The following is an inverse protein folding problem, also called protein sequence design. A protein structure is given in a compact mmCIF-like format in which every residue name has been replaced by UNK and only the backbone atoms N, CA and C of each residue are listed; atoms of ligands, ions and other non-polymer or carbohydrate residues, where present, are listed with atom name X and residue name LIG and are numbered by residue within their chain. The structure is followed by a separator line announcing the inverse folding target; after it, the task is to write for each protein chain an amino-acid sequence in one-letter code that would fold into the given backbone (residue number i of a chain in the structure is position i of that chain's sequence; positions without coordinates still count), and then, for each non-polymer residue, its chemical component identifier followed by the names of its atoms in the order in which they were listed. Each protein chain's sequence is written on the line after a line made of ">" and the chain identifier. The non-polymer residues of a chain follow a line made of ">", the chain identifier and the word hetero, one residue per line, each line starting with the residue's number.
data_IF_528844481751
#
_entry.id   IF_528844481751
#
_cell.length_a   1.000
_cell.length_b   1.000
_cell.length_c   1.000
_cell.angle_alpha   90.00
_cell.angle_beta   90.00
_cell.angle_gamma   90.00
#
_symmetry.space_group_name_H-M   'P 1'
#
loop_
_entity.id
_entity.type
_entity.pdbx_description
1 polymer ?
#
# COMPACT_ATOMS: atom_id res chain seq x y z
N UNK A 1 -7.98 21.08 -22.13
CA UNK A 1 -7.07 21.31 -20.25
C UNK A 1 -6.74 20.09 -20.06
N UNK A 2 -7.88 19.21 -19.33
CA UNK A 2 -7.86 17.99 -18.74
C UNK A 2 -7.26 16.78 -19.19
N UNK A 3 -7.62 16.60 -20.63
CA UNK A 3 -7.12 15.57 -21.02
C UNK A 3 -5.10 16.02 -22.11
N UNK A 4 -5.29 16.96 -22.25
CA UNK A 4 -3.58 17.46 -22.55
C UNK A 4 -2.96 17.01 -21.12
N UNK A 5 -3.57 17.49 -19.72
CA UNK A 5 -2.70 17.43 -18.79
C UNK A 5 -2.41 15.79 -18.61
N UNK A 6 -3.19 15.19 -18.31
CA UNK A 6 -3.30 13.73 -18.68
C UNK A 6 -2.40 12.95 -19.45
N UNK A 7 -2.29 13.45 -20.82
CA UNK A 7 -1.58 12.66 -21.60
C UNK A 7 -0.03 13.29 -21.45
N UNK A 8 0.52 14.37 -21.27
CA UNK A 8 1.56 14.91 -20.69
C UNK A 8 2.08 14.47 -20.16
N UNK A 9 1.56 14.55 -18.51
CA UNK A 9 1.72 14.38 -17.54
C UNK A 9 2.22 12.89 -17.25
N UNK A 10 1.29 12.12 -17.72
CA UNK A 10 1.36 10.40 -17.50
C UNK A 10 2.78 10.30 -18.51
N UNK A 11 3.06 10.72 -19.86
CA UNK A 11 3.78 10.48 -20.84
C UNK A 11 5.13 10.71 -19.84
N UNK A 12 5.10 11.28 -19.34
CA UNK A 12 6.78 12.03 -17.87
C UNK A 12 6.77 10.79 -16.97
N UNK A 13 5.28 10.51 -16.45
CA UNK A 13 5.49 9.92 -15.04
C UNK A 13 5.77 8.64 -15.59
N UNK A 14 5.01 7.98 -16.89
CA UNK A 14 5.22 6.48 -16.65
C UNK A 14 6.41 6.35 -17.56
N UNK A 15 7.23 7.15 -18.05
CA UNK A 15 9.15 7.10 -18.44
C UNK A 15 9.92 6.91 -17.05
N UNK A 16 9.86 8.23 -15.97
CA UNK A 16 10.39 7.92 -14.68
C UNK A 16 9.88 6.94 -13.88
N UNK A 17 8.91 6.12 -13.65
CA UNK A 17 7.86 5.02 -13.08
C UNK A 17 8.85 3.96 -13.26
N UNK A 18 8.52 3.80 -14.65
CA UNK A 18 8.83 2.49 -15.58
C UNK A 18 10.23 2.14 -15.66
N UNK A 19 11.31 3.58 -15.88
CA UNK A 19 12.72 3.14 -15.72
C UNK A 19 12.91 2.96 -14.48
N UNK A 20 12.94 3.51 -13.07
CA UNK A 20 13.06 2.94 -12.19
C UNK A 20 12.88 1.60 -11.27
N UNK A 21 11.05 1.26 -11.91
CA UNK A 21 11.15 -0.02 -11.68
C UNK A 21 11.93 -0.95 -11.88
N UNK A 22 12.43 -0.26 -13.68
CA UNK A 22 12.97 -1.61 -14.23
C UNK A 22 14.89 -1.44 -13.55
N UNK A 23 15.12 -0.69 -12.63
CA UNK A 23 16.72 -0.53 -12.11
C UNK A 23 16.74 -0.89 -10.93
N UNK A 24 15.26 -0.89 -9.89
CA UNK A 24 15.59 -0.69 -8.14
C UNK A 24 14.26 -1.49 -7.78
N UNK A 25 13.68 -1.81 -8.88
CA UNK A 25 12.16 -3.27 -8.33
C UNK A 25 10.54 -2.12 -8.07
N UNK A 26 9.47 -2.28 -8.27
CA UNK A 26 8.43 -1.93 -7.90
C UNK A 26 8.61 -1.50 -6.44
N UNK A 27 9.26 -2.29 -5.64
CA UNK A 27 9.04 -2.00 -4.03
C UNK A 27 9.87 -0.78 -3.57
N UNK A 28 10.79 -0.53 -4.74
CA UNK A 28 11.46 0.50 -4.52
C UNK A 28 11.10 1.83 -5.32
N UNK A 29 10.49 2.01 -5.81
CA UNK A 29 10.00 2.68 -6.90
C UNK A 29 9.17 4.26 -6.38
N UNK A 30 9.60 5.47 -6.70
CA UNK A 30 8.96 6.65 -6.47
C UNK A 30 7.77 6.84 -6.67
N UNK A 31 6.96 5.50 -6.99
CA UNK A 31 5.47 5.72 -7.40
C UNK A 31 4.31 6.80 -6.93
N UNK A 32 4.33 6.43 -5.19
CA UNK A 32 4.02 7.52 -4.06
C UNK A 32 4.29 8.62 -4.19
N UNK A 33 5.90 9.05 -4.38
CA UNK A 33 6.29 10.62 -4.05
C UNK A 33 5.54 11.15 -5.10
N UNK A 34 6.04 10.50 -6.39
CA UNK A 34 5.59 11.03 -7.64
C UNK A 34 4.06 11.75 -7.77
N UNK A 35 3.01 10.75 -7.12
CA UNK A 35 2.14 10.79 -6.66
C UNK A 35 1.35 11.78 -5.97
N UNK A 36 2.15 11.96 -5.18
CA UNK A 36 1.67 13.44 -4.09
C UNK A 36 1.78 14.60 -4.98
N UNK A 37 3.03 14.77 -5.76
CA UNK A 37 3.40 15.89 -6.83
C UNK A 37 2.05 15.77 -7.94
N UNK A 38 1.82 15.02 -8.18
CA UNK A 38 0.71 14.82 -9.38
C UNK A 38 -0.34 15.39 -9.11
N UNK A 39 -0.80 15.11 -7.93
CA UNK A 39 -1.71 15.67 -7.21
C UNK A 39 -1.54 17.35 -6.46
N UNK A 40 -0.85 18.08 -6.41
CA UNK A 40 -0.32 19.08 -5.91
C UNK A 40 -0.29 20.35 -7.49
N UNK A 41 0.25 19.34 -8.37
CA UNK A 41 0.23 20.31 -9.53
C UNK A 41 -1.05 20.32 -10.35
N UNK A 42 -1.92 19.33 -10.46
CA UNK A 42 -2.93 19.39 -10.83
C UNK A 42 -3.82 20.46 -10.12
N UNK A 43 -3.80 20.14 -8.89
CA UNK A 43 -4.91 21.10 -7.56
C UNK A 43 -4.37 22.46 -8.16
N UNK A 44 -2.80 23.05 -8.27
CA UNK A 44 -2.50 24.56 -8.64
C UNK A 44 -3.16 24.60 -9.89
N UNK A 45 -2.97 23.86 -10.74
CA UNK A 45 -3.19 24.05 -12.10
C UNK A 45 -5.10 24.83 -12.17
N UNK A 46 -5.33 23.85 -11.51
CA UNK A 46 -6.98 24.47 -11.12
C UNK A 46 -6.94 25.22 -10.41
N UNK A 47 -6.43 25.66 -9.36
CA UNK A 47 -6.47 26.75 -8.71
C UNK A 47 -6.21 28.37 -9.43
N UNK A 48 -5.13 28.20 -10.08
CA UNK A 48 -4.69 29.21 -10.99
C UNK A 48 -5.15 29.70 -12.03
N UNK A 49 -6.01 28.41 -13.55
CA UNK A 49 -6.36 28.51 -14.29
C UNK A 49 -7.88 28.30 -14.61
N UNK A 50 -8.53 27.53 -13.33
CA UNK A 50 -9.76 27.17 -13.45
C UNK A 50 -10.98 27.85 -12.55
N UNK A 51 -10.42 27.99 -11.36
CA UNK A 51 -11.03 28.24 -10.26
C UNK A 51 -11.64 29.68 -10.51
N UNK A 52 -10.37 30.82 -10.92
CA UNK A 52 -11.42 32.12 -10.64
C UNK A 52 -12.26 32.46 -11.67
N UNK A 53 -12.77 31.15 -12.55
CA UNK A 53 -13.78 31.52 -13.89
C UNK A 53 -14.83 31.02 -13.23
N UNK A 54 -15.29 30.41 -12.14
CA UNK A 54 -16.02 29.52 -11.34
C UNK A 54 -16.67 30.40 -10.05
N UNK A 55 -18.35 30.20 -9.94
CA UNK A 55 -18.89 30.79 -8.86
C UNK A 55 -17.96 30.49 -7.70
N UNK A 56 -18.69 30.69 -6.21
CA UNK A 56 -17.93 30.61 -5.08
C UNK A 56 -18.38 29.16 -5.01
N UNK A 57 -17.86 28.05 -4.02
CA UNK A 57 -18.60 26.99 -3.97
C UNK A 57 -18.42 26.14 -5.15
N UNK A 58 -17.42 26.26 -5.56
CA UNK A 58 -16.90 24.78 -6.66
C UNK A 58 -16.14 24.52 -6.50
N UNK A 59 -15.52 24.60 -4.83
CA UNK A 59 -13.71 23.77 -4.37
C UNK A 59 -14.43 22.62 -4.29
N UNK A 60 -15.81 21.48 -4.33
CA UNK A 60 -15.86 20.39 -4.12
C UNK A 60 -15.65 19.50 -5.20
N UNK A 61 -16.08 20.45 -6.60
CA UNK A 61 -15.99 19.76 -7.93
C UNK A 61 -14.75 20.10 -8.06
N UNK A 62 -13.45 21.02 -7.85
CA UNK A 62 -12.18 21.13 -8.11
C UNK A 62 -11.54 19.60 -7.78
N UNK A 63 -11.64 19.70 -6.29
CA UNK A 63 -10.97 18.41 -5.50
C UNK A 63 -11.51 17.24 -5.97
N UNK A 64 -12.61 16.86 -6.28
CA UNK A 64 -13.41 15.47 -7.34
C UNK A 64 -12.14 15.58 -8.74
N UNK A 65 -12.60 16.60 -8.91
CA UNK A 65 -11.32 17.05 -10.68
C UNK A 65 -10.28 16.11 -10.32
N UNK A 66 -9.68 16.99 -9.70
CA UNK A 66 -7.74 16.79 -9.22
C UNK A 66 -7.33 15.52 -9.15
N UNK A 67 -8.65 14.72 -8.34
CA UNK A 67 -8.22 13.39 -7.44
C UNK A 67 -8.35 12.16 -8.79
N UNK A 68 -9.63 12.66 -9.39
CA UNK A 68 -9.74 12.20 -10.71
C UNK A 68 -8.41 12.02 -12.10
N UNK A 69 -8.10 13.16 -12.31
CA UNK A 69 -7.32 13.53 -12.88
C UNK A 69 -5.47 12.63 -12.66
N UNK A 70 -5.55 12.82 -11.28
CA UNK A 70 -4.58 12.31 -10.53
C UNK A 70 -4.60 10.44 -10.31
N UNK A 71 -6.00 9.89 -10.57
CA UNK A 71 -5.96 8.44 -10.41
C UNK A 71 -5.94 8.00 -11.78
N UNK A 72 -6.17 9.01 -12.52
CA UNK A 72 -5.53 8.50 -14.30
C UNK A 72 -4.16 8.57 -14.77
N UNK A 73 -3.64 9.96 -14.32
CA UNK A 73 -1.63 9.03 -14.36
C UNK A 73 -1.30 8.16 -13.32
N UNK A 74 -1.65 8.24 -12.17
CA UNK A 74 -1.64 6.62 -11.03
C UNK A 74 -1.66 5.82 -11.99
N UNK A 75 -2.65 5.41 -12.67
CA UNK A 75 -2.36 4.43 -13.42
C UNK A 75 -1.80 3.84 -14.08
N UNK A 76 -1.72 4.92 -15.16
CA UNK A 76 -0.26 4.77 -16.15
C UNK A 76 0.98 4.42 -15.50
N UNK A 77 1.24 5.18 -14.33
CA UNK A 77 2.59 4.75 -14.07
C UNK A 77 2.74 3.71 -13.61
N UNK A 78 1.93 3.31 -12.60
CA UNK A 78 1.44 1.90 -12.01
C UNK A 78 2.23 0.94 -12.79
N UNK A 79 0.99 1.12 -14.07
CA UNK A 79 0.85 -0.14 -15.37
C UNK A 79 2.45 -0.12 -16.02
N UNK A 80 2.92 1.46 -16.35
CA UNK A 80 4.44 1.09 -16.94
C UNK A 80 5.41 0.45 -15.83
N UNK A 81 4.94 0.98 -14.67
CA UNK A 81 6.14 0.62 -13.60
C UNK A 81 6.19 -1.41 -13.22
N UNK A 82 4.82 -1.68 -13.40
CA UNK A 82 4.84 -3.27 -13.75
C UNK A 82 5.60 -3.91 -14.57
N UNK A 83 4.72 -3.44 -16.03
CA UNK A 83 4.92 -3.66 -17.18
C UNK A 83 6.14 -4.07 -17.15
N UNK A 84 7.22 -3.25 -17.08
CA UNK A 84 8.94 -3.06 -17.31
C UNK A 84 9.37 -4.06 -16.52
N UNK A 85 8.99 -4.79 -15.54
CA UNK A 85 9.23 -5.71 -14.46
C UNK A 85 8.66 -6.94 -14.66
N UNK A 86 7.96 -7.22 -15.59
CA UNK A 86 7.17 -8.17 -16.23
C UNK A 86 7.71 -8.68 -17.83
N UNK A 87 7.82 -7.56 -18.38
CA UNK A 87 9.22 -7.49 -19.42
C UNK A 87 10.10 -8.83 -18.96
N UNK A 88 10.92 -8.12 -17.67
CA UNK A 88 12.01 -8.28 -17.44
C UNK A 88 12.13 -9.49 -17.21
N UNK A 89 11.06 -10.25 -16.08
CA UNK A 89 11.04 -11.30 -15.39
C UNK A 89 10.60 -12.68 -16.79
N UNK A 90 9.80 -11.61 -17.55
CA UNK A 90 9.40 -12.80 -18.94
C UNK A 90 10.45 -13.38 -19.82
N UNK A 91 11.66 -12.10 -19.92
CA UNK A 91 13.07 -12.85 -20.79
C UNK A 91 13.61 -13.28 -19.84
N UNK A 92 13.74 -13.48 -18.71
CA UNK A 92 14.74 -14.28 -18.10
C UNK A 92 14.21 -15.87 -18.10
N UNK A 93 12.39 -16.13 -18.28
CA UNK A 93 12.08 -17.47 -18.18
C UNK A 93 11.81 -17.56 -19.91
N UNK A 94 12.14 -16.82 -20.82
CA UNK A 94 11.79 -16.96 -22.13
C UNK A 94 10.29 -16.96 -22.83
N UNK A 95 9.95 -16.15 -22.28
CA UNK A 95 8.18 -16.00 -22.52
C UNK A 95 7.95 -14.73 -24.02
N UNK A 96 7.49 -14.79 -24.39
CA UNK A 96 6.55 -14.46 -25.49
C UNK A 96 6.42 -13.25 -25.36
N UNK A 97 6.82 -11.94 -25.30
CA UNK A 97 6.34 -10.85 -24.87
C UNK A 97 5.14 -10.18 -25.50
N UNK A 98 4.45 -10.54 -26.68
CA UNK A 98 3.41 -9.83 -27.35
C UNK A 98 2.14 -11.12 -26.29
N UNK A 99 2.46 -11.89 -25.49
CA UNK A 99 1.27 -12.77 -24.80
C UNK A 99 1.26 -12.20 -23.55
N UNK A 100 2.63 -11.84 -22.97
CA UNK A 100 2.70 -10.60 -21.53
C UNK A 100 1.74 -9.46 -21.55
N UNK A 101 1.63 -8.56 -22.28
CA UNK A 101 1.55 -7.06 -22.83
C UNK A 101 -0.38 -7.59 -23.02
N UNK A 102 -0.62 -8.75 -22.93
CA UNK A 102 -2.17 -9.12 -23.81
C UNK A 102 -2.82 -9.26 -22.45
N UNK A 103 -1.61 -10.56 -21.48
CA UNK A 103 -2.44 -10.92 -20.29
C UNK A 103 -2.33 -9.46 -19.31
N UNK A 104 -1.79 -8.75 -19.39
CA UNK A 104 -1.60 -7.55 -18.95
C UNK A 104 -3.16 -6.77 -18.96
N UNK A 105 -3.37 -6.74 -20.27
CA UNK A 105 -4.45 -5.54 -20.91
C UNK A 105 -5.69 -6.35 -20.31
N UNK A 106 -5.74 -7.68 -20.41
CA UNK A 106 -6.74 -8.93 -19.66
C UNK A 106 -6.85 -8.40 -18.29
N UNK A 107 -5.61 -8.47 -17.42
CA UNK A 107 -5.51 -8.32 -15.91
C UNK A 107 -5.90 -7.25 -15.73
N UNK A 108 -5.75 -5.76 -16.46
CA UNK A 108 -6.28 -4.48 -16.37
C UNK A 108 -7.60 -4.41 -16.14
N UNK A 109 -8.22 -5.43 -17.74
CA UNK A 109 -9.73 -5.23 -17.74
C UNK A 109 -10.50 -5.56 -16.35
N UNK A 110 -9.84 -7.06 -16.09
CA UNK A 110 -10.73 -7.56 -14.92
C UNK A 110 -10.36 -7.20 -13.50
N UNK A 111 -9.37 -6.27 -13.92
CA UNK A 111 -9.07 -5.88 -12.14
C UNK A 111 -10.22 -4.28 -12.04
N UNK A 112 -10.36 -3.46 -13.29
CA UNK A 112 -11.39 -2.56 -13.28
C UNK A 112 -12.50 -2.93 -13.30
N UNK A 113 -13.22 -3.86 -13.34
CA UNK A 113 -14.31 -4.47 -12.96
C UNK A 113 -14.93 -5.06 -11.89
N UNK A 114 -13.77 -6.21 -11.46
CA UNK A 114 -13.93 -6.28 -9.77
C UNK A 114 -13.58 -5.59 -8.90
N UNK A 115 -12.79 -4.61 -8.96
CA UNK A 115 -12.31 -3.73 -7.71
C UNK A 115 -13.15 -3.16 -7.28
N UNK A 116 -13.70 -2.22 -8.22
CA UNK A 116 -14.90 -1.29 -7.81
C UNK A 116 -16.47 -1.35 -7.04
N UNK A 117 -16.89 -3.04 -7.59
CA UNK A 117 -17.49 -3.24 -6.74
C UNK A 117 -16.74 -3.71 -5.24
N UNK A 118 -15.99 -4.25 -4.88
CA UNK A 118 -15.56 -4.85 -3.83
C UNK A 118 -15.07 -3.86 -2.94
N UNK A 119 -14.78 -2.46 -3.82
CA UNK A 119 -14.05 -1.25 -2.91
C UNK A 119 -15.55 -0.68 -2.01
N UNK A 120 -16.94 -0.56 -3.11
CA UNK A 120 -18.45 -0.49 -2.66
C UNK A 120 -18.39 -1.26 -1.55
N UNK A 121 -18.67 -2.81 -1.49
CA UNK A 121 -18.81 -3.93 -0.68
C UNK A 121 -18.12 -2.81 0.48
N UNK A 122 -16.81 -2.91 0.70
CA UNK A 122 -16.08 -2.56 1.81
C UNK A 122 -16.35 -1.28 2.60
N UNK A 123 -16.63 -0.27 1.28
CA UNK A 123 -17.40 1.20 2.19
C UNK A 123 -18.58 0.88 2.69
N UNK A 124 -19.54 0.04 2.19
CA UNK A 124 -20.88 -0.17 2.79
C UNK A 124 -20.52 -0.74 4.41
N UNK A 125 -19.78 -1.85 4.38
CA UNK A 125 -19.50 -3.02 4.96
C UNK A 125 -19.37 -2.27 6.39
N UNK A 126 -17.97 -1.02 6.39
CA UNK A 126 -17.05 -0.85 7.68
C UNK A 126 -16.56 0.57 6.80
N UNK A 127 -16.88 1.27 6.37
CA UNK A 127 -16.31 2.74 5.75
C UNK A 127 -14.58 2.92 5.50
N UNK A 128 -14.40 3.69 5.72
CA UNK A 128 -12.92 4.02 5.55
C UNK A 128 -12.28 4.96 6.45
N UNK A 129 -11.39 4.92 7.38
CA UNK A 129 -11.35 6.14 8.39
C UNK A 129 -11.16 7.49 7.35
N UNK A 130 -11.83 8.62 8.43
CA UNK A 130 -11.77 9.90 7.67
C UNK A 130 -12.94 10.42 6.68
N UNK A 131 -13.79 9.08 6.29
CA UNK A 131 -14.99 9.35 5.43
C UNK A 131 -16.22 9.99 6.47
N UNK A 132 -17.19 10.73 5.61
CA UNK A 132 -18.39 11.00 6.78
C UNK A 132 -19.05 9.62 6.87
N UNK A 133 -19.56 9.31 8.12
CA UNK A 133 -20.36 8.36 9.12
C UNK A 133 -19.47 6.94 9.30
N UNK A 134 -17.90 7.31 8.91
CA UNK A 134 -17.60 5.97 9.41
C UNK A 134 -17.16 5.69 11.04
N UNK A 135 -17.24 4.40 11.41
CA UNK A 135 -17.00 4.44 12.58
C UNK A 135 -15.77 4.06 13.15
N UNK A 136 -14.95 4.80 13.90
CA UNK A 136 -13.18 5.14 14.03
C UNK A 136 -12.82 3.87 14.41
N UNK A 137 -13.86 2.76 15.51
CA UNK A 137 -13.66 1.71 15.84
C UNK A 137 -13.91 0.60 14.59
N UNK A 138 -14.14 0.52 13.25
CA UNK A 138 -14.77 -0.29 12.95
C UNK A 138 -13.90 -0.27 11.15
N UNK A 139 -13.65 1.01 10.99
CA UNK A 139 -13.15 1.68 9.74
C UNK A 139 -11.72 1.18 9.57
N UNK A 140 -12.03 1.08 7.90
CA UNK A 140 -10.49 0.77 7.39
C UNK A 140 -9.56 1.92 7.34
N UNK A 141 -8.18 1.10 7.50
CA UNK A 141 -7.27 2.35 7.48
C UNK A 141 -6.96 2.72 6.17
N UNK A 142 -7.25 3.92 5.42
CA UNK A 142 -6.64 4.72 3.91
C UNK A 142 -5.65 5.45 3.60
N UNK A 143 -4.56 5.58 5.02
CA UNK A 143 -3.58 6.75 5.06
C UNK A 143 -3.47 7.74 3.74
N UNK A 144 -3.12 6.49 2.54
CA UNK A 144 -2.59 7.29 1.28
C UNK A 144 -3.59 7.90 0.39
N UNK A 145 -5.13 7.29 0.97
CA UNK A 145 -6.21 8.20 0.67
C UNK A 145 -6.79 9.56 0.90
N UNK A 146 -6.11 9.36 2.74
CA UNK A 146 -6.26 10.54 3.25
C UNK A 146 -5.48 11.47 2.81
N UNK A 147 -4.14 10.92 2.35
CA UNK A 147 -2.80 12.30 2.75
C UNK A 147 -3.13 13.09 1.05
N UNK A 148 -3.48 12.13 0.07
CA UNK A 148 -3.92 12.81 -1.22
C UNK A 148 -4.88 13.97 -1.35
N UNK A 149 -5.85 13.52 -0.76
CA UNK A 149 -7.49 13.99 -0.44
C UNK A 149 -7.17 14.99 -0.13
N UNK A 150 -6.25 15.74 1.36
CA UNK A 150 -6.02 16.38 2.05
C UNK A 150 -5.50 17.40 1.47
N UNK A 151 -4.32 16.97 0.77
CA UNK A 151 -3.40 17.83 -0.08
C UNK A 151 -4.19 18.75 -1.28
N UNK A 152 -5.02 17.53 -2.06
CA UNK A 152 -6.07 17.86 -2.90
C UNK A 152 -6.99 19.01 -2.22
N UNK A 153 -7.63 19.37 -1.11
CA UNK A 153 -8.56 20.12 -0.90
C UNK A 153 -7.65 21.16 0.07
N UNK A 154 -6.38 21.24 0.82
CA UNK A 154 -5.23 22.19 1.14
C UNK A 154 -5.12 22.92 -0.12
N UNK A 155 -4.55 22.33 -0.98
CA UNK A 155 -4.39 23.70 -2.77
C UNK A 155 -5.33 24.35 -2.72
N UNK A 156 -6.48 23.59 -2.97
CA UNK A 156 -7.80 23.97 -3.70
C UNK A 156 -8.43 25.15 -2.83
N UNK A 157 -8.27 24.87 -1.60
CA UNK A 157 -8.70 25.86 -0.68
C UNK A 157 -7.95 26.65 0.40
N UNK A 158 -6.57 27.29 -0.38
CA UNK A 158 -5.82 27.68 0.17
C UNK A 158 -5.01 27.10 1.90
N UNK A 159 -6.37 26.06 2.59
CA UNK A 159 -5.96 25.78 3.55
C UNK A 159 -4.61 24.80 4.01
N UNK A 160 -3.24 25.03 3.23
CA UNK A 160 -2.39 24.36 3.63
C UNK A 160 -1.45 23.98 4.80
N UNK A 161 -1.55 23.32 5.45
CA UNK A 161 -0.43 23.68 7.14
C UNK A 161 0.83 23.54 6.49
N UNK A 162 1.83 24.75 5.58
CA UNK A 162 3.34 24.65 5.36
C UNK A 162 3.63 24.98 6.38
N UNK A 163 3.26 25.24 8.03
CA UNK A 163 4.24 25.16 8.99
C UNK A 163 4.59 23.28 9.33
N UNK A 164 3.48 22.31 9.28
CA UNK A 164 3.42 21.27 9.61
C UNK A 164 4.46 20.47 8.16
N UNK A 165 4.38 21.26 6.91
CA UNK A 165 5.17 20.65 5.78
C UNK A 165 6.64 20.94 6.20
N UNK A 166 6.82 22.46 6.49
CA UNK A 166 8.06 22.73 6.63
C UNK A 166 8.69 21.91 7.93
N UNK A 167 7.78 21.61 9.24
CA UNK A 167 8.03 20.63 10.06
C UNK A 167 8.57 19.26 9.33
N UNK A 168 8.02 18.42 9.22
CA UNK A 168 8.16 17.51 8.24
C UNK A 168 9.58 17.54 7.49
N UNK A 169 9.42 18.53 6.58
CA UNK A 169 10.78 18.48 5.62
C UNK A 169 11.76 18.74 6.38
N UNK A 170 12.09 19.74 7.93
CA UNK A 170 13.28 19.37 8.50
C UNK A 170 13.67 18.29 9.52
N UNK A 171 12.38 17.63 9.65
CA UNK A 171 12.48 16.22 10.27
C UNK A 171 13.01 14.95 9.15
N UNK A 172 12.85 15.40 8.08
CA UNK A 172 13.29 14.18 6.86
C UNK A 172 14.89 14.49 6.38
N UNK A 173 15.41 16.08 6.41
CA UNK A 173 16.57 16.53 6.40
C UNK A 173 17.60 15.91 7.88
N UNK A 174 16.78 15.68 9.03
CA UNK A 174 17.77 15.39 10.37
C UNK A 174 17.94 14.06 10.49
N UNK A 175 16.77 13.25 9.88
CA UNK A 175 17.09 11.58 9.45
C UNK A 175 18.13 11.26 8.67
N UNK A 176 18.17 11.97 7.34
CA UNK A 176 19.02 11.87 6.75
C UNK A 176 20.11 11.92 6.73
N UNK A 177 20.87 13.14 7.76
CA UNK A 177 22.14 13.37 8.10
C UNK A 177 22.38 12.43 8.98
N UNK A 178 21.51 12.25 10.25
CA UNK A 178 21.61 10.93 11.36
C UNK A 178 21.84 9.28 10.24
N UNK A 179 21.42 9.73 9.32
CA UNK A 179 21.37 7.89 8.58
C UNK A 179 23.06 8.55 7.82
N UNK A 180 23.26 9.03 7.36
CA UNK A 180 24.42 9.15 6.94
C UNK A 180 25.89 9.19 7.94
N UNK A 181 25.39 9.84 8.96
CA UNK A 181 26.57 10.30 10.28
C UNK A 181 26.62 8.60 10.60
N UNK A 182 25.28 7.73 11.15
CA UNK A 182 25.30 6.19 11.40
C UNK A 182 26.39 5.55 10.46
N UNK A 183 26.06 6.11 9.08
CA UNK A 183 26.85 5.31 8.32
C UNK A 183 28.39 5.12 8.25
N UNK A 184 28.97 6.36 8.47
CA UNK A 184 30.09 7.02 8.71
C UNK A 184 30.56 6.42 9.65
N UNK A 185 30.15 6.36 10.88
CA UNK A 185 30.29 5.98 12.25
C UNK A 185 31.23 4.72 12.23
N UNK A 186 30.07 3.59 12.22
CA UNK A 186 30.28 1.96 11.59
C UNK A 186 29.97 1.36 10.38
N UNK A 187 30.84 0.68 10.30
CA UNK A 187 30.98 -0.28 8.66
C UNK A 187 29.69 -1.42 9.35
N UNK A 188 29.64 -1.55 10.29
CA UNK A 188 28.37 -2.41 10.09
C UNK A 188 27.74 -2.05 11.76
N UNK A 189 27.53 -0.57 11.43
CA UNK A 189 26.48 -0.05 12.50
C UNK A 189 25.24 -0.31 12.11
N UNK A 190 24.25 0.17 13.16
CA UNK A 190 22.30 0.44 12.80
C UNK A 190 22.36 1.54 11.40
N UNK A 191 21.63 1.72 10.91
CA UNK A 191 21.32 2.41 9.82
C UNK A 191 19.88 2.84 10.25
N UNK A 192 19.60 3.98 9.91
CA UNK A 192 18.17 4.21 10.21
C UNK A 192 17.57 5.06 8.80
N UNK A 193 17.03 4.35 8.06
CA UNK A 193 16.28 4.44 7.00
C UNK A 193 15.12 5.68 6.40
N UNK A 194 15.16 6.82 6.08
CA UNK A 194 14.69 7.90 6.11
C UNK A 194 13.35 7.28 5.95
N UNK A 195 13.38 6.53 4.79
CA UNK A 195 11.81 5.87 4.18
C UNK A 195 11.36 5.07 5.49
N UNK A 196 11.73 3.95 5.90
CA UNK A 196 11.68 3.46 7.14
C UNK A 196 10.80 4.22 8.67
N UNK A 197 11.43 5.14 8.61
CA UNK A 197 10.83 6.32 9.69
C UNK A 197 9.89 7.11 9.53
N UNK A 198 9.68 7.74 7.53
CA UNK A 198 8.62 7.74 7.13
C UNK A 198 7.39 6.84 6.99
N UNK A 199 7.62 6.10 6.89
CA UNK A 199 6.22 5.01 7.07
C UNK A 199 5.82 4.78 8.38
N UNK A 200 7.10 4.62 9.21
CA UNK A 200 6.73 4.39 10.77
C UNK A 200 5.60 5.80 11.27
N UNK A 201 6.13 6.88 11.02
CA UNK A 201 5.19 8.20 10.78
C UNK A 201 3.75 8.27 10.42
N UNK A 202 3.96 7.77 9.06
CA UNK A 202 2.29 8.01 8.51
C UNK A 202 1.77 6.65 8.89
N UNK A 203 1.94 5.51 9.20
CA UNK A 203 1.08 4.48 9.37
C UNK A 203 0.47 4.63 11.09
N UNK A 204 -1.04 4.24 11.29
CA UNK A 204 -1.27 3.89 12.13
C UNK A 204 -0.97 2.69 13.20
N UNK A 205 -0.16 3.30 14.53
CA UNK A 205 0.35 2.72 15.70
C UNK A 205 0.16 0.82 15.76
N UNK A 206 -1.28 0.48 15.91
CA UNK A 206 -2.00 -0.87 15.28
C UNK A 206 -0.97 -1.39 14.18
N UNK A 207 -1.00 -0.72 12.95
CA UNK A 207 -0.63 -1.45 11.77
C UNK A 207 1.06 -1.67 11.79
N UNK A 208 1.64 -0.66 12.26
CA UNK A 208 3.54 -0.41 12.38
C UNK A 208 3.58 -1.24 13.66
N UNK A 209 2.67 -1.87 14.62
CA UNK A 209 3.47 -2.67 15.58
C UNK A 209 3.47 -4.13 15.00
N UNK A 210 2.31 -4.71 14.32
CA UNK A 210 1.75 -5.84 13.53
C UNK A 210 3.48 -6.19 12.71
N UNK A 211 3.91 -5.05 11.99
CA UNK A 211 5.26 -5.42 10.81
C UNK A 211 6.21 -5.39 11.41
N UNK A 212 6.19 -4.67 12.98
CA UNK A 212 7.57 -4.95 14.17
C UNK A 212 7.73 -6.25 14.40
N UNK A 213 6.19 -7.06 14.95
CA UNK A 213 6.13 -8.51 15.04
C UNK A 213 6.51 -9.25 14.55
N UNK A 214 5.72 -8.93 13.04
CA UNK A 214 6.48 -9.10 11.58
C UNK A 214 7.68 -9.34 11.14
N UNK A 215 8.58 -8.42 11.14
CA UNK A 215 10.04 -8.49 11.28
C UNK A 215 10.83 -8.90 12.09
N UNK A 216 10.24 -8.99 13.84
CA UNK A 216 10.83 -9.82 14.71
C UNK A 216 10.77 -11.23 13.91
N UNK A 217 10.01 -11.45 13.95
CA UNK A 217 9.45 -13.02 13.42
C UNK A 217 10.14 -13.46 12.16
N UNK A 218 10.25 -12.91 11.38
CA UNK A 218 11.19 -12.67 9.90
C UNK A 218 12.54 -12.82 10.37
N UNK A 219 12.93 -12.37 11.35
CA UNK A 219 14.45 -11.85 11.46
C UNK A 219 15.04 -13.21 12.42
N UNK A 220 14.16 -13.65 13.58
CA UNK A 220 14.60 -14.70 13.53
C UNK A 220 14.32 -16.40 12.73
N UNK A 221 13.27 -16.05 11.98
CA UNK A 221 12.95 -17.76 10.95
C UNK A 221 14.41 -17.65 10.02
N UNK A 222 14.78 -16.33 9.58
CA UNK A 222 15.92 -15.81 8.68
C UNK A 222 17.64 -16.25 9.25
N UNK A 223 17.12 -16.61 10.86
CA UNK A 223 18.42 -16.89 11.49
C UNK A 223 18.38 -18.50 11.31
N UNK A 224 17.53 -19.04 12.10
CA UNK A 224 16.76 -20.11 11.86
C UNK A 224 17.13 -21.14 10.71
N UNK A 225 16.62 -20.32 9.60
CA UNK A 225 17.06 -20.57 8.18
C UNK A 225 18.42 -20.77 7.66
N UNK A 226 19.49 -19.92 8.03
CA UNK A 226 20.54 -19.46 7.81
C UNK A 226 21.49 -20.91 8.59
N UNK A 227 20.74 -21.57 9.18
CA UNK A 227 21.19 -23.08 9.43
C UNK A 227 21.27 -24.25 8.72
N UNK A 228 20.50 -24.27 8.28
CA UNK A 228 19.81 -25.36 6.73
C UNK A 228 20.31 -25.64 6.23
N UNK A 229 20.74 -26.70 5.53
CA UNK A 229 21.33 -27.37 4.26
C UNK A 229 21.65 -26.57 2.88
N UNK A 230 20.28 -25.60 2.92
CA UNK A 230 19.98 -24.89 1.99
C UNK A 230 19.11 -23.35 2.74
N UNK A 231 20.15 -22.68 2.37
CA UNK A 231 19.78 -21.25 3.26
C UNK A 231 18.69 -20.32 2.31
N UNK A 232 18.80 -20.61 1.47
CA UNK A 232 18.50 -19.32 0.64
C UNK A 232 16.71 -19.94 0.17
N UNK A 233 16.59 -21.47 -0.72
CA UNK A 233 15.64 -22.13 -0.70
C UNK A 233 14.67 -21.92 0.52
N UNK A 234 15.31 -22.21 1.71
CA UNK A 234 14.02 -21.93 3.14
C UNK A 234 13.89 -20.91 3.29
N UNK A 235 14.62 -19.59 3.24
CA UNK A 235 14.42 -18.15 2.94
C UNK A 235 12.80 -17.62 2.57
N UNK A 236 13.45 -18.12 1.06
CA UNK A 236 12.30 -18.09 0.02
C UNK A 236 10.72 -18.53 0.59
N UNK A 237 10.86 -20.20 0.92
CA UNK A 237 9.80 -20.50 1.65
C UNK A 237 9.16 -19.75 2.91
N UNK A 238 9.82 -18.74 3.56
CA UNK A 238 9.38 -18.24 4.88
C UNK A 238 8.50 -16.46 3.97
N UNK A 239 9.01 -16.51 3.05
CA UNK A 239 8.52 -15.18 2.21
C UNK A 239 7.33 -15.64 1.49
N UNK A 240 7.17 -16.70 0.61
CA UNK A 240 6.77 -17.10 0.15
C UNK A 240 5.05 -17.63 1.25
N UNK A 241 5.26 -18.15 2.72
CA UNK A 241 4.38 -18.42 3.24
C UNK A 241 3.47 -16.82 4.10
N UNK A 242 4.46 -15.82 3.96
CA UNK A 242 4.42 -14.88 4.80
C UNK A 242 3.27 -14.04 3.50
N UNK A 243 3.64 -14.22 2.37
CA UNK A 243 2.90 -14.09 1.76
C UNK A 243 1.77 -14.22 1.38
N UNK A 244 1.34 -15.57 1.28
CA UNK A 244 0.22 -16.56 1.13
C UNK A 244 -0.80 -15.91 2.44
N UNK A 245 -0.01 -15.50 4.19
CA UNK A 245 -0.83 -15.50 4.72
C UNK A 245 -1.52 -13.84 4.38
N UNK A 246 -0.87 -13.11 4.19
CA UNK A 246 -1.36 -11.96 3.92
C UNK A 246 -2.52 -11.82 2.71
N UNK A 247 -2.36 -12.10 1.34
CA UNK A 247 -3.30 -12.77 0.65
C UNK A 247 -4.92 -13.39 1.12
N UNK A 248 -3.84 -14.36 1.81
CA UNK A 248 -5.73 -15.24 2.19
C UNK A 248 -6.13 -14.66 3.52
N UNK A 249 -5.66 -13.99 4.01
CA UNK A 249 -6.10 -13.06 5.04
C UNK A 249 -7.32 -12.19 4.13
N UNK A 250 -6.47 -11.75 3.32
CA UNK A 250 -7.73 -9.86 2.46
C UNK A 250 -8.30 -11.05 1.68
N UNK A 251 -8.23 -12.31 1.36
CA UNK A 251 -9.26 -12.47 0.46
C UNK A 251 -10.73 -13.11 1.77
N UNK A 252 -10.09 -13.96 2.76
CA UNK A 252 -11.13 -14.15 3.75
C UNK A 252 -12.14 -12.98 3.79
N UNK A 253 -11.05 -11.88 4.17
CA UNK A 253 -11.73 -10.37 5.09
C UNK A 253 -13.28 -9.72 3.57
N UNK A 254 -12.88 -10.04 2.31
CA UNK A 254 -13.54 -9.96 1.30
C UNK A 254 -14.80 -10.65 1.17
N UNK A 255 -14.12 -11.46 1.33
CA UNK A 255 -15.59 -13.00 1.53
C UNK A 255 -16.59 -12.46 2.81
N UNK A 256 -15.99 -12.39 3.66
CA UNK A 256 -16.92 -12.11 5.36
C UNK A 256 -17.19 -10.79 5.06
N UNK A 257 -16.80 -9.75 4.39
CA UNK A 257 -17.59 -8.64 4.20
C UNK A 257 -18.80 -8.75 3.58
N UNK A 258 -18.88 -9.74 2.08
CA UNK A 258 -20.09 -10.10 1.52
C UNK A 258 -21.13 -10.96 2.31
N UNK A 259 -20.49 -11.49 3.32
CA UNK A 259 -21.72 -12.18 4.02
C UNK A 259 -22.31 -11.10 5.04
N UNK A 260 -21.53 -10.48 5.65
CA UNK A 260 -21.58 -9.26 6.39
C UNK A 260 -23.23 -8.35 5.17
N UNK A 261 -22.58 -8.43 4.58
CA UNK A 261 -23.68 -7.09 3.56
C UNK A 261 -24.68 -7.61 3.20
N UNK A 262 -24.87 -8.95 2.41
CA UNK A 262 -25.89 -9.71 2.47
C UNK A 262 -26.90 -10.29 3.57
N UNK A 263 -26.22 -10.83 4.51
CA UNK A 263 -27.10 -11.05 5.74
C UNK A 263 -27.86 -9.71 6.79
N UNK A 264 -27.31 -8.71 6.14
CA UNK A 264 -27.70 -7.61 7.07
C UNK A 264 -27.50 -8.10 8.77
N UNK A 265 -26.50 -8.79 8.85
CA UNK A 265 -25.99 -8.42 10.29
C UNK A 265 -24.52 -8.93 10.41
N UNK A 266 -24.52 -7.88 11.27
CA UNK A 266 -22.66 -7.40 11.66
C UNK A 266 -21.65 -9.01 11.92
N UNK A 267 -22.68 -10.00 12.48
CA UNK A 267 -21.97 -11.14 13.43
C UNK A 267 -23.10 -12.35 12.56
N UNK A 268 -22.79 -12.41 11.14
CA UNK A 268 -23.59 -13.59 10.67
C UNK A 268 -23.44 -15.15 10.86
N UNK A 269 -22.06 -15.49 11.04
CA UNK A 269 -20.80 -16.96 11.76
C UNK A 269 -20.84 -16.66 13.32
N UNK A 270 -21.48 -15.97 13.97
CA UNK A 270 -21.50 -15.73 15.37
C UNK A 270 -22.22 -17.02 15.58
N UNK A 271 -21.49 -17.76 16.77
CA UNK A 271 -21.61 -19.31 17.31
C UNK A 271 -21.64 -18.92 18.68
N UNK A 272 -21.73 -17.84 19.10
CA UNK A 272 -21.74 -17.61 20.98
C UNK A 272 -21.86 -16.47 21.40
N UNK A 273 -22.39 -15.83 22.11
CA UNK A 273 -23.36 -14.86 22.43
C UNK A 273 -21.92 -13.65 23.23
N UNK A 274 -22.45 -12.50 22.67
CA UNK A 274 -21.59 -11.27 23.00
C UNK A 274 -20.66 -11.29 24.50
N UNK A 275 -20.89 -12.26 25.53
CA UNK A 275 -20.27 -12.66 26.61
C UNK A 275 -19.28 -13.53 26.67
N UNK A 276 -18.72 -13.78 25.05
CA UNK A 276 -17.55 -14.65 24.61
C UNK A 276 -17.15 -14.09 24.09
N UNK A 277 -16.80 -12.65 24.32
CA UNK A 277 -16.18 -11.71 23.59
C UNK A 277 -14.20 -11.88 23.60
N UNK A 278 -13.92 -11.95 25.25
CA UNK A 278 -13.05 -11.73 26.02
C UNK A 278 -12.67 -13.45 25.84
N UNK A 279 -13.09 -14.07 25.92
CA UNK A 279 -12.20 -15.94 25.56
C UNK A 279 -11.81 -15.94 24.25
N UNK A 280 -12.87 -15.46 22.95
CA UNK A 280 -12.73 -15.81 21.98
C UNK A 280 -11.26 -14.54 21.52
N UNK A 281 -10.67 -13.81 21.91
CA UNK A 281 -10.15 -12.88 21.11
C UNK A 281 -8.62 -13.99 22.25
N UNK A 282 -8.82 -14.46 22.79
CA UNK A 282 -7.33 -15.31 23.93
C UNK A 282 -7.25 -16.19 22.79
N UNK A 283 -8.70 -16.98 22.90
CA UNK A 283 -8.32 -18.36 22.10
C UNK A 283 -8.02 -18.32 20.51
N UNK A 284 -8.58 -17.63 20.01
CA UNK A 284 -8.43 -17.05 18.37
C UNK A 284 -6.52 -16.94 18.41
N UNK A 285 -5.95 -15.51 19.50
CA UNK A 285 -5.25 -15.40 19.23
C UNK A 285 -3.58 -16.87 19.72
N UNK A 286 -4.39 -17.74 20.34
CA UNK A 286 -3.64 -18.93 20.74
C UNK A 286 -3.53 -19.80 19.59
N UNK A 287 -4.89 -20.10 18.79
CA UNK A 287 -4.97 -20.86 17.61
C UNK A 287 -4.07 -19.94 16.76
N UNK A 288 -4.30 -18.98 16.28
CA UNK A 288 -3.57 -18.00 15.08
C UNK A 288 -1.82 -18.05 15.68
N UNK A 289 -1.05 -18.09 16.68
CA UNK A 289 0.52 -18.02 17.34
C UNK A 289 0.59 -20.11 16.71
N UNK A 290 -0.31 -20.68 17.24
CA UNK A 290 -0.08 -22.38 17.24
C UNK A 290 -0.38 -22.61 15.53
N UNK A 291 -1.37 -21.92 14.80
CA UNK A 291 -1.11 -22.11 13.39
C UNK A 291 0.29 -21.54 12.63
N UNK A 292 0.55 -20.97 13.06
CA UNK A 292 1.65 -19.50 12.66
C UNK A 292 2.81 -20.83 12.91
N UNK A 293 3.05 -20.91 14.09
CA UNK A 293 3.99 -22.12 14.72
C UNK A 293 4.41 -23.21 14.13
N UNK A 294 3.04 -23.81 13.43
CA UNK A 294 3.23 -25.13 12.84
C UNK A 294 3.55 -25.21 11.33
N UNK A 295 2.95 -24.03 10.72
CA UNK A 295 3.37 -23.57 9.09
C UNK A 295 5.05 -22.97 9.10
N UNK A 296 5.65 -22.27 9.74
CA UNK A 296 6.88 -22.33 10.02
C UNK A 296 7.43 -23.20 10.45
N UNK A 297 7.38 -24.53 11.26
CA UNK A 297 7.88 -25.53 11.57
C UNK A 297 7.86 -26.50 10.27
N UNK A 298 6.55 -26.61 9.56
CA UNK A 298 6.39 -27.71 8.39
C UNK A 298 7.35 -27.03 7.10
N UNK A 299 7.46 -25.65 7.07
CA UNK A 299 7.81 -25.37 5.70
C UNK A 299 9.90 -25.00 6.19
N UNK A 300 10.04 -25.30 7.71
CA UNK A 300 11.49 -25.60 7.84
C UNK A 300 11.83 -27.08 7.61
N UNK A 301 10.98 -28.02 7.33
CA UNK A 301 10.94 -29.30 7.46
C UNK A 301 11.40 -29.81 6.10
N UNK A 302 10.42 -29.02 5.30
CA UNK A 302 10.55 -28.70 3.44
C UNK A 302 11.94 -28.51 2.79
N UNK A 303 12.26 -27.28 3.82
CA UNK A 303 13.40 -26.87 3.01
C UNK A 303 14.89 -27.81 3.51
N UNK A 304 14.97 -28.66 4.60
CA UNK A 304 15.65 -29.62 4.68
C UNK A 304 15.57 -30.97 3.45
N UNK A 305 14.52 -31.06 2.84
CA UNK A 305 14.38 -32.38 2.19
C UNK A 305 14.45 -32.01 0.80
N UNK A 306 14.52 -30.58 0.70
CA UNK A 306 14.82 -29.85 -0.66
C UNK A 306 15.82 -29.72 -0.95
#
# INVERSE_FOLDING_TARGET
>A
GGVVFVVLLSFVVSAVTGYMAGLIGSSNSPLSGIGILVVVIAALLLVVGVKPFLPPGADKALVGFALFLTSIVFAVASIANNNLQDLKTGQLVDATPSLQQWALVIGVLVGAIVIPPVMDLLQHTYGFLGAPGADPSRALPAPQAGLISALAQGVITGNVPWNMIGLGAGIGVAIIILDEVLGLAKKNGARLPPLAVGLGIYLPTSTTLMVVVGALVGAWFDRRAGREPKPEATRQLGVLLASGLIVGESLLAVIFAGVVAFSGNDSPIALVGKGFEIPAIWIGGVVFAATVAVLYRWIMRMGRAA
#
